data_IF_184975187472
#
_entry.id   IF_184975187472
#
_cell.length_a   1.000
_cell.length_b   1.000
_cell.length_c   1.000
_cell.angle_alpha   90.00
_cell.angle_beta   90.00
_cell.angle_gamma   90.00
#
_symmetry.space_group_name_H-M   'P 1'
#
loop_
_entity.id
_entity.type
_entity.pdbx_description
1 polymer ?
#
# COMPACT_ATOMS: atom_id res chain seq x y z
N UNK A 1 9.27 5.91 14.10
CA UNK A 1 8.64 7.74 14.96
C UNK A 1 7.56 7.17 15.41
N UNK A 2 7.27 7.70 16.55
CA UNK A 2 5.73 7.38 17.15
C UNK A 2 4.67 7.19 16.32
N UNK A 3 3.45 6.75 15.76
CA UNK A 3 2.39 7.36 14.95
C UNK A 3 1.64 8.95 15.64
N UNK A 4 1.42 9.00 17.07
CA UNK A 4 1.12 10.03 17.35
C UNK A 4 2.06 11.42 16.81
N UNK A 5 3.15 11.28 16.59
CA UNK A 5 4.23 12.29 16.33
C UNK A 5 4.22 12.22 14.75
N UNK A 6 3.69 11.21 14.01
CA UNK A 6 3.44 11.34 12.82
C UNK A 6 1.92 12.23 12.36
N UNK A 7 1.05 11.82 12.79
CA UNK A 7 0.20 12.46 12.53
C UNK A 7 -0.22 13.53 13.58
N UNK A 8 0.37 14.24 14.25
CA UNK A 8 0.49 15.57 15.15
C UNK A 8 1.27 16.62 13.97
N UNK A 9 1.98 15.82 13.60
CA UNK A 9 3.35 16.86 12.68
C UNK A 9 1.93 17.03 10.99
N UNK A 10 1.14 16.89 10.66
CA UNK A 10 0.05 17.18 10.23
C UNK A 10 -1.08 17.89 10.88
N UNK A 11 -0.99 18.39 11.74
CA UNK A 11 -2.27 18.62 12.95
C UNK A 11 -3.77 17.78 13.00
N UNK A 12 -3.41 15.68 13.19
CA UNK A 12 -4.58 15.39 13.04
C UNK A 12 -4.11 14.40 14.60
N UNK A 13 -5.45 14.48 15.09
CA UNK A 13 -5.32 13.72 16.22
C UNK A 13 -5.72 12.13 16.07
N UNK A 14 -5.35 10.99 17.00
CA UNK A 14 -5.21 10.09 16.58
C UNK A 14 -6.89 9.33 16.54
N UNK A 15 -7.92 10.65 17.54
CA UNK A 15 -9.23 10.30 17.74
C UNK A 15 -9.96 10.97 15.94
N UNK A 16 -9.37 11.50 15.45
CA UNK A 16 -9.67 12.86 14.31
C UNK A 16 -9.56 11.54 12.96
N UNK A 17 -8.96 10.49 13.37
CA UNK A 17 -8.43 9.17 11.88
C UNK A 17 -10.23 8.65 11.64
N UNK A 18 -10.58 8.60 10.79
CA UNK A 18 -11.93 8.53 10.12
C UNK A 18 -11.77 6.90 10.20
N UNK A 19 -10.89 6.35 9.51
CA UNK A 19 -11.04 4.86 9.23
C UNK A 19 -8.83 4.89 8.73
N UNK A 20 -8.85 3.25 9.34
CA UNK A 20 -7.14 2.78 8.93
C UNK A 20 -7.39 1.78 7.54
N UNK A 21 -6.77 1.83 6.93
CA UNK A 21 -6.67 1.40 5.39
C UNK A 21 -5.30 0.25 5.57
N UNK A 22 -5.18 -1.13 5.25
CA UNK A 22 -4.54 -1.54 5.45
C UNK A 22 -4.02 -2.15 3.90
N UNK A 23 -2.69 -2.15 3.37
CA UNK A 23 -2.66 -2.86 1.79
C UNK A 23 -2.13 -4.10 2.35
N UNK A 24 -2.17 -4.68 3.85
CA UNK A 24 -1.48 -5.75 4.19
C UNK A 24 -1.59 -5.88 5.50
N UNK A 25 -1.05 -7.24 6.51
CA UNK A 25 -1.51 -6.81 7.88
C UNK A 25 0.28 -7.43 8.35
N UNK A 26 1.13 -7.29 7.50
CA UNK A 26 2.80 -7.94 7.83
C UNK A 26 2.86 -6.66 9.05
N UNK A 27 3.58 -6.71 10.06
CA UNK A 27 4.02 -6.11 11.24
C UNK A 27 4.09 -4.76 11.29
N UNK A 28 5.15 -4.15 10.52
CA UNK A 28 5.61 -3.06 10.14
C UNK A 28 4.36 -2.23 9.41
N UNK A 29 3.11 -2.82 8.71
CA UNK A 29 2.02 -1.81 8.09
C UNK A 29 0.62 -1.51 9.36
N UNK A 30 0.32 -3.35 9.77
CA UNK A 30 -0.62 -3.06 10.88
C UNK A 30 0.31 -3.16 12.32
N UNK A 31 1.32 -2.96 12.52
CA UNK A 31 1.49 -3.22 14.27
C UNK A 31 1.42 -2.30 15.28
N UNK A 32 0.17 -0.87 14.80
CA UNK A 32 -0.20 -0.02 15.70
C UNK A 32 -1.42 -0.03 15.79
N UNK A 33 -2.16 -1.23 15.28
CA UNK A 33 -3.72 -1.04 15.15
C UNK A 33 -4.14 -0.77 16.60
N UNK A 34 -4.03 -1.49 17.39
CA UNK A 34 -4.05 -1.44 18.93
C UNK A 34 -4.08 0.45 19.68
N UNK A 35 -3.90 1.40 18.96
CA UNK A 35 -3.17 2.20 19.22
C UNK A 35 -5.18 3.48 18.83
N UNK A 36 -5.44 2.74 17.51
CA UNK A 36 -6.68 3.65 17.09
C UNK A 36 -8.15 2.75 17.70
N UNK A 37 -8.64 3.56 18.77
CA UNK A 37 -9.56 3.00 19.43
C UNK A 37 -10.70 2.34 18.51
N UNK A 38 -11.28 1.42 19.51
CA UNK A 38 -12.94 0.86 18.64
C UNK A 38 -13.92 1.38 17.86
N UNK A 39 -14.10 2.41 17.60
CA UNK A 39 -14.70 3.54 17.17
C UNK A 39 -14.07 4.25 15.80
N UNK A 40 -12.59 3.93 15.69
CA UNK A 40 -12.06 4.24 14.48
C UNK A 40 -11.91 3.14 13.39
N UNK A 41 -12.75 2.88 12.29
CA UNK A 41 -13.08 1.71 11.72
C UNK A 41 -11.48 1.06 10.86
N UNK A 42 -11.51 -0.51 11.15
CA UNK A 42 -10.06 -0.52 10.40
C UNK A 42 -10.59 -1.12 9.01
N UNK A 43 -10.05 -1.21 7.87
CA UNK A 43 -10.41 -2.00 6.72
C UNK A 43 -9.50 -2.61 5.95
N UNK A 44 -9.78 -3.80 5.45
CA UNK A 44 -9.02 -4.58 4.96
C UNK A 44 -9.50 -5.97 3.92
N UNK A 45 -8.44 -6.41 3.16
CA UNK A 45 -8.87 -7.62 2.31
C UNK A 45 -9.65 -8.65 3.30
N UNK A 46 -10.73 -9.42 3.34
CA UNK A 46 -11.45 -10.41 3.75
C UNK A 46 -9.40 -11.55 3.88
N UNK A 47 -9.59 -11.99 2.30
CA UNK A 47 -8.00 -12.81 2.27
C UNK A 47 -6.69 -12.57 3.08
N UNK A 48 -6.68 -11.21 3.49
CA UNK A 48 -5.79 -10.93 4.10
C UNK A 48 -5.95 -11.54 5.81
N UNK A 49 -7.25 -10.93 6.25
CA UNK A 49 -7.40 -11.73 7.94
C UNK A 49 -7.04 -12.96 7.40
N UNK A 50 -7.83 -13.43 6.28
CA UNK A 50 -7.61 -15.35 6.70
C UNK A 50 -5.93 -15.39 6.29
N UNK A 51 -5.52 -14.99 6.08
CA UNK A 51 -4.04 -15.21 5.30
C UNK A 51 -3.08 -14.88 6.84
N UNK A 52 -3.23 -13.89 7.53
CA UNK A 52 -2.64 -14.00 9.04
C UNK A 52 -3.08 -14.50 9.79
N UNK A 53 -4.23 -14.93 9.66
CA UNK A 53 -4.38 -16.08 10.79
C UNK A 53 -4.68 -17.45 10.41
N UNK A 54 -3.21 -17.75 9.28
CA UNK A 54 -3.48 -19.22 8.78
C UNK A 54 -2.33 -19.68 9.43
N UNK A 55 -1.17 -19.03 10.21
CA UNK A 55 -0.19 -19.37 10.48
C UNK A 55 0.76 -19.64 9.43
N UNK A 56 1.00 -19.42 8.49
CA UNK A 56 1.82 -19.86 7.24
C UNK A 56 2.98 -19.23 7.84
N UNK A 57 2.69 -17.86 7.92
CA UNK A 57 3.54 -16.71 7.91
C UNK A 57 3.98 -16.13 9.34
N UNK A 58 3.72 -16.49 10.35
CA UNK A 58 4.15 -16.66 11.97
C UNK A 58 4.94 -15.55 12.21
N UNK A 59 6.10 -15.18 11.50
CA UNK A 59 6.81 -14.18 11.99
C UNK A 59 6.35 -13.08 11.34
N UNK A 60 5.91 -12.87 10.37
CA UNK A 60 5.03 -11.56 9.75
C UNK A 60 3.97 -10.58 10.24
N UNK A 61 3.12 -11.72 11.04
CA UNK A 61 1.93 -11.66 11.52
C UNK A 61 2.42 -12.49 13.39
N UNK A 62 2.51 -11.18 14.14
CA UNK A 62 2.87 -11.90 15.48
C UNK A 62 1.28 -12.20 15.73
N UNK A 63 0.60 -12.67 16.93
CA UNK A 63 -0.54 -13.57 17.71
C UNK A 63 -1.00 -11.93 18.15
N UNK A 64 -0.64 -11.62 18.97
CA UNK A 64 -0.77 -10.41 19.48
C UNK A 64 -1.75 -9.03 18.33
N UNK A 65 -1.41 -9.00 17.41
CA UNK A 65 -1.86 -8.17 16.58
C UNK A 65 -2.96 -8.82 15.67
N UNK A 66 -2.90 -9.96 15.40
CA UNK A 66 -3.76 -11.20 14.88
C UNK A 66 -4.95 -11.40 15.60
N UNK A 67 -4.63 -11.00 16.92
CA UNK A 67 -5.55 -11.67 18.10
C UNK A 67 -6.69 -9.86 18.09
N UNK A 68 -5.84 -8.65 17.85
CA UNK A 68 -6.39 -7.56 17.77
C UNK A 68 -7.72 -7.20 16.67
N UNK A 69 -7.10 -7.96 15.50
CA UNK A 69 -7.88 -8.04 14.25
C UNK A 69 -9.07 -8.54 14.44
N UNK A 70 -9.11 -9.75 15.40
CA UNK A 70 -9.93 -10.91 15.78
C UNK A 70 -10.95 -10.42 17.12
N UNK A 71 -10.25 -9.28 17.37
CA UNK A 71 -11.27 -8.34 18.72
C UNK A 71 -12.26 -7.18 18.40
N UNK A 72 -11.12 -6.87 17.32
CA UNK A 72 -12.66 -5.68 16.40
C UNK A 72 -13.37 -6.49 15.56
N UNK A 73 -12.82 -7.32 15.45
CA UNK A 73 -14.45 -8.28 13.82
C UNK A 73 -15.70 -8.38 14.98
N UNK A 74 -15.20 -8.73 16.34
CA UNK A 74 -16.20 -8.67 17.18
C UNK A 74 -16.70 -6.92 17.78
N UNK A 75 -16.32 -6.47 17.58
CA UNK A 75 -16.81 -4.97 17.95
C UNK A 75 -17.06 -4.10 16.71
N UNK A 76 -18.51 -4.01 16.76
CA UNK A 76 -19.53 -3.59 15.79
C UNK A 76 -18.75 -2.22 15.43
N UNK A 77 -18.74 -2.32 13.77
CA UNK A 77 -17.58 -1.31 13.27
C UNK A 77 -16.42 -1.20 13.57
N UNK A 78 -15.71 -1.73 14.20
CA UNK A 78 -14.24 -1.55 14.60
C UNK A 78 -13.64 -2.10 13.39
N UNK A 79 -13.94 -3.07 12.43
CA UNK A 79 -13.12 -3.50 11.38
C UNK A 79 -14.55 -4.10 10.22
N UNK A 80 -14.07 -3.21 8.89
CA UNK A 80 -14.34 -3.68 7.52
C UNK A 80 -13.99 -4.68 6.67
N UNK A 81 -14.33 -5.55 6.53
CA UNK A 81 -13.80 -6.96 5.64
C UNK A 81 -14.21 -6.76 4.26
N UNK A 82 -13.43 -6.02 3.17
CA UNK A 82 -14.09 -6.42 1.98
C UNK A 82 -13.56 -7.65 1.08
N UNK A 83 -14.73 -7.96 0.26
CA UNK A 83 -14.46 -9.17 -0.67
C UNK A 83 -14.14 -8.91 -2.01
N UNK A 84 -12.73 -8.44 -2.43
CA UNK A 84 -12.72 -7.27 -3.30
C UNK A 84 -12.27 -8.43 -4.83
N UNK A 85 -12.19 -9.71 -4.43
CA UNK A 85 -11.80 -10.71 -5.19
C UNK A 85 -13.49 -11.70 -5.48
N UNK A 86 -14.01 -10.92 -4.97
CA UNK A 86 -15.62 -11.77 -5.49
C UNK A 86 -16.41 -10.42 -5.98
N UNK A 87 -16.74 -9.22 -5.29
CA UNK A 87 -17.28 -7.94 -5.57
C UNK A 87 -16.19 -7.34 -6.36
N UNK A 88 -14.94 -6.86 -6.99
CA UNK A 88 -14.23 -6.08 -7.36
C UNK A 88 -14.56 -5.24 -6.45
N UNK A 89 -13.21 -3.79 -6.95
CA UNK A 89 -13.07 -2.72 -6.27
C UNK A 89 -14.19 -2.39 -5.23
N UNK A 90 -14.30 -1.23 -4.34
CA UNK A 90 -15.15 -0.91 -3.35
C UNK A 90 -14.46 0.47 -3.36
N UNK A 91 -15.32 1.60 -3.28
CA UNK A 91 -15.14 2.98 -2.95
C UNK A 91 -15.30 3.23 -1.41
N UNK A 92 -14.29 3.28 -0.73
CA UNK A 92 -14.29 3.86 0.54
C UNK A 92 -15.20 5.00 1.12
N UNK A 93 -14.05 5.47 0.39
CA UNK A 93 -14.88 7.67 0.33
C UNK A 93 -14.41 8.13 -0.98
N UNK A 94 -15.29 9.09 -0.88
CA UNK A 94 -15.19 9.91 -2.68
C UNK A 94 -13.57 9.91 -2.66
N UNK A 95 -13.69 9.54 -3.84
CA UNK A 95 -12.10 9.10 -4.85
C UNK A 95 -11.06 8.53 -4.03
N UNK A 96 -11.61 7.51 -2.83
CA UNK A 96 -10.59 6.50 -2.67
C UNK A 96 -11.55 5.33 -2.62
N UNK A 97 -10.34 4.31 -3.18
CA UNK A 97 -11.19 2.90 -3.88
C UNK A 97 -9.77 1.92 -3.41
N UNK A 98 -10.47 0.99 -2.99
CA UNK A 98 -9.39 -0.33 -2.55
C UNK A 98 -10.12 -1.43 -3.66
N UNK A 99 -8.54 -1.79 -4.01
CA UNK A 99 -9.13 -2.76 -5.30
C UNK A 99 -8.13 -4.39 -4.88
N UNK A 100 -8.50 -5.54 -5.10
CA UNK A 100 -7.67 -6.68 -5.12
C UNK A 100 -6.08 -6.95 -5.64
N UNK A 101 -5.17 -6.76 -4.78
CA UNK A 101 -3.64 -6.37 -5.42
C UNK A 101 -2.94 -8.10 -5.02
N UNK A 102 -3.25 -8.83 -4.74
CA UNK A 102 -2.26 -10.11 -4.43
C UNK A 102 -0.76 -9.48 -4.64
N UNK A 103 -0.31 -10.52 -4.73
CA UNK A 103 1.52 -10.48 -5.03
C UNK A 103 2.26 -10.86 -4.01
N UNK A 104 1.93 -9.67 -3.09
CA UNK A 104 3.01 -9.54 -1.81
C UNK A 104 2.12 -10.61 -0.82
N UNK A 105 1.09 -10.78 -0.67
CA UNK A 105 0.13 -11.51 0.32
C UNK A 105 -0.96 -11.67 -0.58
N UNK A 106 -1.74 -12.80 0.12
CA UNK A 106 -2.96 -13.66 -0.36
C UNK A 106 -4.32 -12.57 -0.85
N UNK A 107 -3.92 -11.62 0.44
CA UNK A 107 -5.32 -10.58 0.29
C UNK A 107 -4.65 -9.21 0.61
N UNK A 108 -3.50 -8.85 -0.12
CA UNK A 108 -2.59 -7.40 -0.69
C UNK A 108 -3.56 -7.03 -1.36
N UNK A 109 -4.17 -5.78 -0.77
CA UNK A 109 -5.43 -5.12 -1.47
C UNK A 109 -3.94 -3.36 -2.50
N UNK A 110 -4.57 -2.57 -3.09
CA UNK A 110 -4.29 -1.43 -3.68
C UNK A 110 -5.44 -0.64 -2.94
N UNK A 111 -4.80 0.78 -2.49
CA UNK A 111 -5.53 2.21 -1.98
C UNK A 111 -5.40 2.70 -2.96
N UNK A 112 -6.57 3.30 -4.25
CA UNK A 112 -6.47 4.01 -5.18
C UNK A 112 -6.88 5.46 -4.43
N UNK A 113 -6.26 6.49 -5.13
CA UNK A 113 -6.56 8.06 -4.13
C UNK A 113 -6.95 9.02 -5.88
N UNK A 114 -7.93 9.32 -5.89
CA UNK A 114 -7.91 10.49 -6.90
C UNK A 114 -7.65 11.76 -6.56
N UNK A 115 -6.49 12.23 -7.25
CA UNK A 115 -5.86 13.82 -7.17
C UNK A 115 -6.14 14.58 -8.74
N UNK A 116 -6.13 15.69 -8.09
CA UNK A 116 -5.73 16.64 -9.45
C UNK A 116 -4.98 16.24 -10.43
N UNK A 117 -4.10 16.04 -10.21
CA UNK A 117 -2.38 15.28 -11.47
C UNK A 117 -3.02 13.95 -11.66
N UNK A 118 -3.84 13.05 -11.03
CA UNK A 118 -4.30 11.65 -11.64
C UNK A 118 -4.34 10.52 -10.48
N UNK A 119 -4.58 9.56 -10.81
CA UNK A 119 -4.68 8.62 -9.53
C UNK A 119 -3.27 7.86 -9.14
N UNK A 120 -3.62 8.21 -7.75
CA UNK A 120 -2.24 7.48 -7.08
C UNK A 120 -2.55 5.98 -6.92
N UNK A 121 -1.71 5.19 -6.77
CA UNK A 121 -1.84 3.80 -6.18
C UNK A 121 -0.70 3.68 -5.09
N UNK A 122 -1.37 3.68 -4.04
CA UNK A 122 -0.56 2.95 -2.21
C UNK A 122 -0.56 1.76 -2.89
N UNK A 123 0.41 0.65 -3.27
CA UNK A 123 0.38 0.01 -3.34
C UNK A 123 1.11 -1.30 -2.23
N UNK A 124 1.43 -0.72 -1.30
CA UNK A 124 2.07 -1.34 -0.12
C UNK A 124 3.15 -2.14 -0.37
N UNK A 125 3.33 -3.26 -0.29
CA UNK A 125 4.91 -4.05 -0.42
C UNK A 125 4.59 -4.79 -2.16
N UNK A 126 3.71 -4.62 -2.39
CA UNK A 126 3.43 -5.54 -4.05
C UNK A 126 5.06 -4.43 -4.68
N UNK A 127 5.42 -3.15 -4.52
CA UNK A 127 6.79 -3.18 -5.03
C UNK A 127 7.49 -2.14 -3.69
N UNK A 128 8.64 -3.04 -3.58
CA UNK A 128 9.55 -2.44 -2.55
C UNK A 128 10.98 -1.52 -2.77
N UNK A 129 11.74 -1.64 -4.14
CA UNK A 129 12.30 -1.58 -4.63
C UNK A 129 11.87 -0.65 -5.91
N UNK A 130 11.50 0.43 -6.11
CA UNK A 130 11.67 0.77 -7.89
C UNK A 130 12.43 0.68 -8.57
N UNK A 131 13.78 1.11 -8.25
CA UNK A 131 14.66 1.26 -9.01
C UNK A 131 15.21 -0.05 -9.40
N UNK A 132 15.29 -1.53 -8.73
CA UNK A 132 15.91 -2.48 -8.57
C UNK A 132 14.70 -3.09 -9.16
N UNK A 133 13.42 -2.94 -8.98
CA UNK A 133 12.37 -4.09 -9.75
C UNK A 133 11.76 -3.52 -10.76
N UNK A 134 11.56 -2.17 -11.19
CA UNK A 134 10.85 -1.70 -12.28
C UNK A 134 11.65 -0.87 -13.32
N UNK A 135 12.94 -0.09 -12.53
CA UNK A 135 13.57 1.08 -13.52
C UNK A 135 14.43 0.19 -14.18
N UNK A 136 15.39 -0.88 -13.36
CA UNK A 136 16.58 -1.51 -13.77
C UNK A 136 16.31 -3.14 -13.12
N UNK A 137 15.74 -3.68 -13.35
CA UNK A 137 15.37 -4.95 -13.80
C UNK A 137 16.77 -5.43 -13.94
N UNK A 138 17.59 -6.23 -13.04
CA UNK A 138 19.28 -6.81 -13.48
C UNK A 138 18.55 -7.27 -14.97
N UNK A 139 17.58 -8.49 -15.28
CA UNK A 139 17.52 -8.75 -16.22
C UNK A 139 17.26 -8.27 -17.49
N UNK A 140 18.24 -7.09 -18.22
CA UNK A 140 17.78 -6.63 -19.16
C UNK A 140 17.47 -7.02 -20.82
N UNK A 141 17.40 -8.25 -20.75
CA UNK A 141 16.78 -9.30 -21.71
C UNK A 141 14.99 -8.98 -21.50
N UNK A 142 14.44 -8.96 -20.70
CA UNK A 142 13.46 -9.02 -20.05
C UNK A 142 12.92 -7.37 -19.45
N UNK A 143 13.44 -6.28 -19.56
CA UNK A 143 13.44 -4.90 -19.58
C UNK A 143 12.06 -4.45 -19.44
N UNK A 144 10.90 -5.21 -20.03
CA UNK A 144 9.48 -4.81 -19.52
C UNK A 144 9.05 -5.72 -18.56
N UNK A 145 9.44 -6.63 -18.17
CA UNK A 145 9.00 -7.67 -16.81
C UNK A 145 9.51 -6.80 -15.54
N UNK A 146 8.52 -6.71 -14.48
CA UNK A 146 9.84 -6.23 -13.22
C UNK A 146 10.35 -7.42 -12.08
N UNK A 147 11.00 -6.98 -11.74
CA UNK A 147 11.54 -8.38 -11.12
C UNK A 147 11.20 -8.58 -9.51
N UNK A 148 10.61 -9.88 -9.71
CA UNK A 148 10.30 -10.20 -8.07
C UNK A 148 10.92 -10.02 -6.67
N UNK A 149 10.70 -9.91 -5.84
CA UNK A 149 10.95 -10.09 -4.40
C UNK A 149 11.58 -11.52 -4.19
N UNK A 150 10.77 -12.31 -4.30
CA UNK A 150 11.44 -13.56 -3.76
C UNK A 150 10.44 -13.73 -2.91
N UNK A 151 9.34 -12.97 -2.61
CA UNK A 151 8.70 -13.17 -1.15
C UNK A 151 7.94 -14.29 -1.34
N UNK A 152 7.41 -14.91 -0.25
CA UNK A 152 7.56 -16.13 -0.01
C UNK A 152 6.85 -17.17 -0.33
N UNK A 153 5.43 -16.96 -0.25
CA UNK A 153 3.81 -17.34 -0.51
C UNK A 153 2.96 -17.21 -2.00
N UNK A 154 3.65 -15.98 -2.57
CA UNK A 154 2.68 -15.71 -3.54
C UNK A 154 3.78 -16.33 -5.04
N UNK A 155 3.01 -16.84 -5.61
CA UNK A 155 3.49 -17.20 -7.17
C UNK A 155 4.52 -16.11 -7.95
N UNK A 156 5.38 -15.61 -8.29
CA UNK A 156 6.79 -15.01 -9.24
C UNK A 156 5.28 -14.52 -10.07
N UNK A 157 4.44 -15.09 -11.13
CA UNK A 157 3.53 -14.51 -11.65
C UNK A 157 3.05 -13.53 -11.19
N UNK A 158 2.27 -14.08 -9.89
CA UNK A 158 1.20 -13.33 -8.48
C UNK A 158 1.67 -11.47 -8.81
N UNK A 159 2.97 -12.04 -8.30
CA UNK A 159 3.42 -10.79 -7.74
C UNK A 159 4.08 -10.16 -8.92
N UNK A 160 4.04 -10.34 -9.97
CA UNK A 160 4.68 -9.73 -11.23
C UNK A 160 3.28 -9.07 -12.06
N UNK A 161 2.25 -9.73 -11.78
CA UNK A 161 0.92 -9.17 -12.29
C UNK A 161 0.11 -8.29 -11.50
N UNK A 162 0.89 -8.50 -10.21
CA UNK A 162 0.06 -7.28 -9.20
C UNK A 162 0.99 -5.58 -9.49
N UNK A 163 2.85 -5.97 -9.38
CA UNK A 163 3.72 -5.01 -9.81
C UNK A 163 2.87 -4.33 -11.37
N UNK A 164 2.20 -4.63 -12.38
CA UNK A 164 2.01 -4.27 -13.69
C UNK A 164 0.68 -3.72 -13.11
N UNK A 165 -0.22 -3.96 -12.28
CA UNK A 165 -1.32 -3.14 -12.16
C UNK A 165 -1.54 -2.47 -11.13
N UNK A 166 -0.49 -2.35 -10.11
CA UNK A 166 0.36 -1.19 -9.71
C UNK A 166 0.58 0.38 -10.68
N UNK A 167 1.49 -0.34 -11.32
CA UNK A 167 1.63 0.65 -12.73
C UNK A 167 0.97 1.15 -13.74
N UNK A 168 -0.20 0.75 -13.68
CA UNK A 168 -1.38 1.02 -14.74
C UNK A 168 -2.31 2.56 -13.76
N UNK A 169 -1.18 3.17 -13.32
CA UNK A 169 -1.74 4.38 -12.73
C UNK A 169 -0.78 5.27 -12.88
N UNK A 170 -1.34 6.62 -12.56
CA UNK A 170 -0.44 8.05 -12.92
C UNK A 170 0.91 7.91 -11.78
N UNK A 171 0.68 7.44 -10.42
CA UNK A 171 1.68 7.21 -9.59
C UNK A 171 1.44 6.34 -8.69
N UNK A 172 2.80 5.97 -8.36
CA UNK A 172 2.76 4.66 -7.31
C UNK A 172 3.31 4.95 -5.89
N UNK A 173 2.86 5.00 -4.80
CA UNK A 173 3.22 4.90 -4.02
C UNK A 173 3.57 3.80 -3.04
N UNK A 174 5.16 2.92 -3.08
CA UNK A 174 5.28 1.86 -2.22
C UNK A 174 5.61 2.45 -0.75
N UNK A 175 5.22 1.48 0.26
CA UNK A 175 5.80 1.78 1.88
C UNK A 175 7.04 1.65 2.37
N UNK A 176 8.06 1.06 0.97
CA UNK A 176 9.65 0.86 1.57
C UNK A 176 10.21 1.81 0.47
N UNK A 177 9.88 2.71 -0.54
CA UNK A 177 10.60 3.22 -1.11
C UNK A 177 9.83 5.07 -1.54
N UNK A 178 10.23 5.69 -2.46
CA UNK A 178 10.03 6.72 -2.81
C UNK A 178 8.73 7.17 -3.63
N UNK A 179 7.24 7.59 -3.78
CA UNK A 179 6.68 7.75 -5.04
C UNK A 179 7.53 7.84 -6.01
N UNK A 180 6.79 7.31 -7.18
CA UNK A 180 7.03 7.25 -8.75
C UNK A 180 5.63 8.16 -9.79
N UNK A 181 6.34 8.89 -10.52
CA UNK A 181 5.40 9.00 -11.67
C UNK A 181 5.57 7.71 -12.97
N UNK A 182 4.10 7.31 -13.03
CA UNK A 182 4.31 6.40 -14.12
C UNK A 182 3.38 7.16 -15.31
N UNK A 183 3.82 6.86 -16.45
CA UNK A 183 3.44 6.73 -17.75
C UNK A 183 3.56 5.37 -19.16
N UNK A 184 2.14 5.24 -19.53
CA UNK A 184 2.29 3.88 -19.95
C UNK A 184 2.60 2.79 -19.18
N UNK A 185 2.83 2.86 -18.12
CA UNK A 185 3.23 1.42 -17.15
C UNK A 185 4.51 1.04 -16.98
N UNK A 186 5.42 3.29 -17.07
CA UNK A 186 6.73 2.66 -17.11
C UNK A 186 6.96 3.89 -15.99
N UNK A 187 7.79 3.79 -15.31
CA UNK A 187 8.36 4.82 -14.44
C UNK A 187 9.30 6.35 -14.77
N UNK A 188 8.76 7.06 -15.25
CA UNK A 188 9.00 8.16 -15.79
C UNK A 188 10.29 9.55 -14.87
N UNK A 189 9.53 9.43 -13.45
CA UNK A 189 10.25 10.18 -12.77
C UNK A 189 9.90 9.81 -11.60
N UNK A 190 11.13 10.05 -10.25
CA UNK A 190 10.81 9.50 -9.02
C UNK A 190 10.81 10.79 -7.92
N UNK A 191 10.24 10.46 -7.25
CA UNK A 191 10.62 11.49 -5.67
C UNK A 191 12.09 11.03 -5.23
N UNK A 192 12.94 12.29 -5.18
CA UNK A 192 14.75 11.93 -5.26
C UNK A 192 14.97 12.57 -3.58
N UNK A 193 14.20 13.04 -2.58
CA UNK A 193 14.36 13.66 -1.40
C UNK A 193 13.05 13.33 -0.83
N UNK A 194 13.43 13.58 0.80
CA UNK A 194 12.27 13.14 1.88
C UNK A 194 11.27 13.89 1.20
N UNK A 195 10.31 12.95 1.99
CA UNK A 195 8.64 13.43 2.03
C UNK A 195 8.61 15.03 2.50
N UNK A 196 8.16 15.48 1.79
CA UNK A 196 7.36 17.12 1.98
C UNK A 196 6.77 17.12 3.59
N UNK A 197 6.91 18.20 4.18
CA UNK A 197 6.20 18.58 5.71
C UNK A 197 4.62 18.90 5.60
N UNK A 198 4.31 18.96 6.72
CA UNK A 198 2.82 19.12 6.75
C UNK A 198 1.65 20.09 5.65
N UNK A 199 2.67 21.27 4.56
CA UNK A 199 1.86 21.75 3.54
C UNK A 199 1.78 20.81 2.77
N UNK A 200 2.24 19.23 2.52
CA UNK A 200 2.37 18.82 1.08
C UNK A 200 0.98 19.03 0.09
N UNK A 201 1.19 19.45 -0.97
CA UNK A 201 0.03 19.51 -1.83
C UNK A 201 0.48 18.72 -2.97
N UNK A 202 -0.64 17.77 -3.31
CA UNK A 202 -0.32 16.79 -4.17
C UNK A 202 -0.24 17.38 -5.77
N UNK A 203 -0.06 18.53 -6.23
CA UNK A 203 0.36 18.99 -7.34
C UNK A 203 1.80 19.19 -7.06
N UNK A 204 2.31 19.96 -5.82
CA UNK A 204 3.95 19.98 -5.78
C UNK A 204 4.42 18.46 -5.72
N UNK A 205 3.78 17.84 -5.33
CA UNK A 205 4.38 16.15 -5.14
C UNK A 205 4.32 15.87 -6.53
N UNK A 206 3.33 15.85 -7.52
CA UNK A 206 3.32 15.49 -8.87
C UNK A 206 4.41 16.46 -9.58
N UNK A 207 5.00 17.75 -9.57
CA UNK A 207 5.62 18.91 -10.33
C UNK A 207 7.02 18.00 -9.59
N UNK A 208 7.22 17.77 -8.56
CA UNK A 208 9.02 16.80 -7.34
C UNK A 208 9.07 15.67 -8.44
N UNK A 209 7.78 14.81 -8.26
CA UNK A 209 7.86 13.35 -8.95
C UNK A 209 8.60 13.74 -10.72
N UNK A 210 8.05 14.88 -11.68
CA UNK A 210 7.60 15.14 -12.56
C UNK A 210 10.06 14.84 -12.83
N UNK A 211 10.40 14.93 -11.96
CA UNK A 211 12.04 14.94 -12.37
C UNK A 211 12.34 13.76 -13.14
N UNK A 212 12.78 13.94 -14.51
CA UNK A 212 13.43 12.79 -15.00
C UNK A 212 14.62 11.86 -14.20
N UNK A 213 14.84 10.93 -14.45
CA UNK A 213 15.64 9.89 -13.40
C UNK A 213 16.29 10.11 -14.25
N UNK A 214 17.15 10.28 -14.06
CA UNK A 214 18.63 10.39 -15.08
C UNK A 214 18.77 8.95 -16.05
N UNK A 215 19.01 9.12 -16.85
CA UNK A 215 19.06 7.92 -17.35
C UNK A 215 20.76 8.01 -17.47
N UNK A 216 20.82 6.74 -16.79
CA UNK A 216 21.86 5.89 -16.63
C UNK A 216 22.64 5.11 -18.09
#
# INVERSE_FOLDING_TARGET
>A
MKLESALGAHDVAITDVAAVLHTHCHIDHAGQDDRFPMTTPVVMNRRELEHSASGLMGGQYPPEYVKHHIDRLHAPGALRLLDLELSGPDEIFDGIVCEAAGGHTEGSMNILVETAAGTACICGDVIYDIQNQIVEPWHQALAFEPQTTGNHTMRKREEKAAMKRALNRDFVLPLHDFPARVEGGRVVARLKHEVPGPEFDVAEFAAEVATPVAAV
#
